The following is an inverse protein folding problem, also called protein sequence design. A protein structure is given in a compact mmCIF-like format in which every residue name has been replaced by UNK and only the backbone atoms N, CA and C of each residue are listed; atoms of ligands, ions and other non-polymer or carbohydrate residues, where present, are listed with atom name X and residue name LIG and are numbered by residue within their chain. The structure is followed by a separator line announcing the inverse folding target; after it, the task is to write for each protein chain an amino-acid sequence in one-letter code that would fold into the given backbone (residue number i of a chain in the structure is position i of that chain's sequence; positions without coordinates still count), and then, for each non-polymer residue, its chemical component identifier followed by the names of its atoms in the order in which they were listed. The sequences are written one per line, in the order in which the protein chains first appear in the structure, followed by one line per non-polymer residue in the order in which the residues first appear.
data_IF_581921559058
#
_entry.id   IF_581921559058
#
_cell.length_a   1.000
_cell.length_b   1.000
_cell.length_c   1.000
_cell.angle_alpha   90.00
_cell.angle_beta   90.00
_cell.angle_gamma   90.00
#
_symmetry.space_group_name_H-M   'P 1'
#
loop_
_entity.id
_entity.type
_entity.pdbx_description
1 polymer ?
#
# COMPACT_ATOMS: atom_id res chain seq x y z
N UNK A 1 -8.40 -31.67 -22.80
CA UNK A 1 -9.65 -32.51 -22.06
C UNK A 1 -9.92 -33.63 -23.09
N UNK A 2 -10.39 -33.70 -24.26
CA UNK A 2 -10.60 -34.76 -25.11
C UNK A 2 -10.23 -35.94 -24.71
N UNK A 3 -8.22 -35.38 -24.71
CA UNK A 3 -7.52 -36.56 -25.30
C UNK A 3 -7.59 -37.86 -23.86
N UNK A 4 -8.44 -37.49 -22.68
CA UNK A 4 -8.45 -38.01 -21.02
C UNK A 4 -9.62 -38.58 -21.37
N UNK A 5 -10.47 -38.90 -22.24
CA UNK A 5 -11.73 -39.78 -21.66
C UNK A 5 -11.29 -41.10 -22.10
N UNK A 6 -13.17 -42.09 -21.79
CA UNK A 6 -12.48 -43.36 -21.79
C UNK A 6 -12.33 -44.00 -22.80
N UNK A 7 -11.55 -44.69 -22.98
CA UNK A 7 -11.16 -45.70 -24.79
C UNK A 7 -9.92 -45.24 -25.65
N UNK A 8 -8.79 -45.18 -24.44
CA UNK A 8 -7.76 -44.41 -24.86
C UNK A 8 -6.45 -45.05 -24.53
N UNK A 9 -5.46 -45.55 -25.74
CA UNK A 9 -4.61 -46.21 -25.99
C UNK A 9 -3.80 -46.33 -24.06
N UNK A 10 -3.25 -47.36 -23.46
CA UNK A 10 -2.78 -47.36 -22.65
C UNK A 10 -1.65 -47.49 -23.11
N UNK A 11 -0.55 -46.66 -21.72
CA UNK A 11 0.96 -46.89 -22.46
C UNK A 11 1.70 -48.65 -21.87
N UNK A 12 2.40 -48.64 -23.02
CA UNK A 12 3.45 -49.64 -22.95
C UNK A 12 3.64 -50.24 -21.34
N UNK A 13 4.23 -49.37 -20.26
CA UNK A 13 4.43 -49.59 -19.32
C UNK A 13 3.97 -49.73 -18.68
N UNK A 14 2.38 -49.67 -18.40
CA UNK A 14 1.43 -49.66 -17.68
C UNK A 14 0.71 -51.05 -17.19
N UNK A 15 1.25 -52.22 -17.69
CA UNK A 15 0.83 -53.28 -17.39
C UNK A 15 -0.29 -53.80 -18.30
N UNK A 16 -1.04 -52.71 -18.37
CA UNK A 16 -2.81 -52.98 -19.07
C UNK A 16 -3.07 -53.19 -20.35
N UNK A 17 -2.97 -54.26 -21.60
CA UNK A 17 -2.49 -54.26 -22.91
C UNK A 17 -4.28 -54.04 -23.33
N UNK A 18 -5.07 -53.00 -23.24
CA UNK A 18 -5.87 -52.46 -23.62
C UNK A 18 -6.35 -50.89 -23.81
N UNK A 19 -7.07 -50.87 -24.34
CA UNK A 19 -7.96 -49.26 -24.66
C UNK A 19 -8.55 -48.60 -23.55
N UNK A 20 -8.46 -49.59 -22.29
CA UNK A 20 -9.25 -48.88 -20.87
C UNK A 20 -8.80 -47.96 -20.67
N UNK A 21 -8.32 -46.69 -20.78
CA UNK A 21 -7.40 -45.82 -20.05
C UNK A 21 -7.95 -44.66 -20.43
N UNK A 22 -8.10 -43.62 -19.37
CA UNK A 22 -8.96 -42.34 -19.54
C UNK A 22 -10.34 -42.36 -18.77
N UNK A 23 -11.15 -41.45 -18.42
CA UNK A 23 -12.25 -41.81 -17.77
C UNK A 23 -13.34 -40.38 -17.99
N UNK A 24 -14.00 -40.62 -18.55
CA UNK A 24 -15.61 -39.09 -18.64
C UNK A 24 -15.41 -38.87 -17.64
N UNK A 25 -14.96 -38.91 -16.09
CA UNK A 25 -14.31 -38.05 -15.22
C UNK A 25 -13.75 -36.70 -15.88
N UNK A 26 -12.88 -37.08 -16.80
CA UNK A 26 -12.15 -35.38 -17.15
C UNK A 26 -12.97 -34.48 -17.43
N UNK A 27 -14.03 -34.84 -17.66
CA UNK A 27 -14.70 -33.52 -18.13
C UNK A 27 -15.13 -33.13 -16.60
N UNK A 28 -15.62 -33.76 -15.83
CA UNK A 28 -15.93 -32.65 -14.48
C UNK A 28 -14.48 -32.04 -13.74
N UNK A 29 -13.41 -32.74 -13.71
CA UNK A 29 -12.35 -32.25 -13.75
C UNK A 29 -11.64 -31.29 -14.44
N UNK A 30 -11.58 -31.00 -15.44
CA UNK A 30 -11.25 -29.79 -16.32
C UNK A 30 -12.18 -28.75 -16.28
N UNK A 31 -13.45 -29.23 -16.03
CA UNK A 31 -14.46 -27.96 -15.84
C UNK A 31 -14.15 -27.26 -14.37
N UNK A 32 -14.13 -27.85 -13.46
CA UNK A 32 -14.07 -27.52 -12.21
C UNK A 32 -12.64 -26.91 -12.23
N UNK A 33 -11.44 -26.75 -13.01
CA UNK A 33 -10.26 -26.43 -12.68
C UNK A 33 -10.39 -25.36 -13.50
N UNK A 34 -10.70 -24.96 -14.79
CA UNK A 34 -11.02 -24.20 -15.72
C UNK A 34 -11.78 -22.73 -14.35
N UNK A 35 -13.07 -23.34 -14.20
CA UNK A 35 -13.73 -22.36 -13.43
C UNK A 35 -12.76 -21.81 -11.92
N UNK A 36 -12.41 -22.70 -10.77
CA UNK A 36 -11.38 -22.20 -10.43
C UNK A 36 -10.43 -21.34 -10.18
N UNK A 37 -9.64 -21.90 -11.23
CA UNK A 37 -8.86 -21.21 -12.12
C UNK A 37 -8.77 -19.96 -12.68
N UNK A 38 -10.03 -19.17 -13.54
CA UNK A 38 -10.59 -18.18 -13.96
C UNK A 38 -11.00 -17.61 -12.36
N UNK A 39 -11.57 -18.00 -11.21
CA UNK A 39 -11.56 -17.37 -10.02
C UNK A 39 -10.55 -16.79 -9.26
N UNK A 40 -9.79 -17.46 -9.80
CA UNK A 40 -8.12 -17.43 -8.93
C UNK A 40 -7.58 -16.25 -9.42
N UNK A 41 -7.74 -16.45 -10.74
CA UNK A 41 -6.68 -15.49 -11.36
C UNK A 41 -7.54 -13.67 -11.47
N UNK A 42 -9.08 -14.43 -11.67
CA UNK A 42 -9.46 -12.65 -11.27
C UNK A 42 -9.73 -11.99 -9.90
N UNK A 43 -9.78 -12.93 -8.69
CA UNK A 43 -9.54 -12.33 -7.66
C UNK A 43 -7.90 -11.71 -7.24
N UNK A 44 -7.18 -12.32 -7.86
CA UNK A 44 -5.62 -12.36 -7.95
C UNK A 44 -5.20 -10.88 -8.69
N UNK A 45 -6.04 -10.67 -9.50
CA UNK A 45 -6.26 -9.37 -10.38
C UNK A 45 -6.63 -8.39 -9.93
N UNK A 46 -7.67 -8.37 -9.07
CA UNK A 46 -8.68 -7.15 -8.32
C UNK A 46 -7.92 -6.82 -7.32
N UNK A 47 -6.92 -7.97 -6.44
CA UNK A 47 -6.67 -7.81 -4.97
C UNK A 47 -4.82 -7.17 -6.18
N UNK A 48 -4.31 -7.33 -7.14
CA UNK A 48 -3.02 -6.68 -7.35
C UNK A 48 -3.44 -5.21 -8.23
N UNK A 49 -4.71 -4.74 -8.27
CA UNK A 49 -5.75 -3.36 -8.90
C UNK A 49 -5.99 -3.17 -7.77
N UNK A 50 -6.83 -3.31 -6.49
CA UNK A 50 -7.39 -2.76 -5.38
C UNK A 50 -5.79 -2.24 -4.62
N UNK A 51 -4.62 -2.97 -4.97
CA UNK A 51 -3.04 -2.62 -3.78
C UNK A 51 -2.60 -1.68 -5.13
N UNK A 52 -2.42 -1.38 -6.23
CA UNK A 52 -2.39 -0.55 -7.12
C UNK A 52 -3.37 0.87 -7.03
N UNK A 53 -4.16 0.63 -6.83
CA UNK A 53 -5.04 1.62 -6.53
C UNK A 53 -5.19 2.25 -5.46
N UNK A 54 -5.09 1.81 -4.36
CA UNK A 54 -4.30 1.98 -2.75
C UNK A 54 -3.18 2.49 -3.13
N UNK A 55 -2.13 2.34 -3.86
CA UNK A 55 -1.07 2.68 -4.08
C UNK A 55 -1.04 3.99 -4.84
N UNK A 56 -2.12 4.34 -5.85
CA UNK A 56 -2.13 5.57 -6.67
C UNK A 56 -3.01 6.41 -5.60
N UNK A 57 -3.97 5.87 -4.76
CA UNK A 57 -4.93 6.76 -3.75
C UNK A 57 -3.89 7.42 -2.83
N UNK A 58 -3.00 6.76 -2.36
CA UNK A 58 -1.85 6.94 -1.23
C UNK A 58 -1.04 7.69 -1.59
N UNK A 59 -0.85 8.48 -3.06
CA UNK A 59 -0.17 9.21 -3.78
C UNK A 59 -1.30 10.54 -3.94
N UNK A 60 -1.94 10.52 -3.50
CA UNK A 60 -2.82 11.43 -3.85
C UNK A 60 -3.25 12.28 -2.06
N UNK A 61 -2.74 11.02 -1.05
CA UNK A 61 -2.77 11.76 0.54
C UNK A 61 -1.86 13.07 -0.11
N UNK A 62 -2.48 13.78 0.75
CA UNK A 62 -1.13 15.44 0.73
C UNK A 62 -0.45 15.65 1.33
N UNK A 63 -0.22 14.45 2.19
CA UNK A 63 0.93 14.27 2.89
C UNK A 63 1.82 13.25 2.46
N UNK A 64 1.97 12.89 1.53
CA UNK A 64 3.51 11.77 1.24
C UNK A 64 4.32 11.59 2.11
N UNK A 65 5.18 10.21 1.68
CA UNK A 65 6.85 10.36 2.56
C UNK A 65 7.74 11.49 2.00
N UNK A 66 7.79 11.89 0.75
CA UNK A 66 8.48 12.60 0.16
C UNK A 66 8.39 13.97 0.98
N UNK A 67 6.92 14.67 1.32
CA UNK A 67 7.43 15.48 2.10
C UNK A 67 7.59 15.79 3.95
N UNK A 68 7.40 14.18 4.23
CA UNK A 68 8.43 13.92 5.56
C UNK A 68 9.30 13.73 5.34
N UNK A 69 10.10 13.33 4.11
CA UNK A 69 12.24 13.84 4.47
C UNK A 69 12.12 14.62 4.38
N UNK A 70 11.46 15.39 3.95
CA UNK A 70 11.75 16.87 3.99
C UNK A 70 11.59 17.83 5.28
N UNK A 71 10.62 17.28 6.38
CA UNK A 71 10.43 17.70 7.67
C UNK A 71 11.67 17.07 8.18
N UNK A 72 11.81 15.98 8.46
CA UNK A 72 12.59 15.30 9.05
C UNK A 72 14.33 15.48 8.72
N UNK A 73 14.51 16.30 7.55
CA UNK A 73 15.77 16.31 7.02
C UNK A 73 15.92 18.09 7.79
N UNK A 74 14.99 19.13 7.52
CA UNK A 74 14.80 19.94 8.68
C UNK A 74 15.09 20.27 10.02
N UNK A 75 14.20 19.03 10.56
CA UNK A 75 14.34 19.00 12.10
C UNK A 75 15.51 18.70 12.89
N UNK A 76 16.71 17.65 11.93
CA UNK A 76 17.59 16.95 12.33
C UNK A 76 19.10 18.38 12.14
N UNK A 77 18.09 19.45 11.91
CA UNK A 77 19.32 20.43 12.37
C UNK A 77 19.21 20.90 13.46
N UNK A 78 17.63 20.99 14.31
CA UNK A 78 17.49 21.74 15.44
C UNK A 78 17.37 20.83 16.38
N UNK A 79 17.21 19.61 16.11
CA UNK A 79 17.41 18.13 17.61
C UNK A 79 18.24 17.16 16.57
N UNK A 80 19.82 17.50 17.19
CA UNK A 80 20.89 16.70 16.34
C UNK A 80 20.95 15.17 17.64
N UNK A 81 21.03 15.59 18.53
CA UNK A 81 20.74 14.58 19.77
C UNK A 81 19.89 13.67 19.70
N UNK A 82 18.38 13.86 19.06
CA UNK A 82 17.21 12.96 18.89
C UNK A 82 16.72 12.69 20.13
N UNK A 83 16.31 14.27 20.76
CA UNK A 83 15.71 14.19 22.22
C UNK A 83 14.33 13.88 22.08
N UNK A 84 13.87 14.39 20.54
CA UNK A 84 12.60 14.59 20.37
C UNK A 84 11.55 16.03 20.65
N UNK A 85 12.68 16.52 21.48
CA UNK A 85 12.35 18.03 21.40
C UNK A 85 12.97 19.25 20.91
N UNK A 86 12.44 20.09 21.20
CA UNK A 86 13.10 21.53 20.57
C UNK A 86 12.30 22.71 21.43
N UNK A 87 13.15 23.65 21.69
CA UNK A 87 12.99 24.71 21.87
C UNK A 87 11.24 25.79 21.44
N UNK A 88 10.69 25.97 22.31
CA UNK A 88 9.06 27.09 21.79
C UNK A 88 9.96 28.36 20.29
N UNK A 89 10.93 28.39 20.43
CA UNK A 89 11.02 29.71 20.13
C UNK A 89 11.97 29.12 18.58
N UNK A 90 12.42 28.30 18.71
CA UNK A 90 13.19 27.57 17.49
C UNK A 90 12.01 26.53 16.42
N UNK A 91 10.85 26.42 17.03
CA UNK A 91 9.77 25.49 16.23
C UNK A 91 9.25 26.55 15.54
N UNK A 92 8.91 28.12 15.83
CA UNK A 92 8.41 28.66 14.73
C UNK A 92 9.57 29.14 13.59
N UNK A 93 11.24 29.31 13.65
CA UNK A 93 11.59 29.14 13.26
C UNK A 93 11.80 27.97 11.90
N UNK A 94 11.53 26.50 12.55
CA UNK A 94 11.35 25.53 11.54
C UNK A 94 9.84 25.21 10.57
N UNK A 95 8.71 26.00 10.93
CA UNK A 95 7.82 25.89 10.97
C UNK A 95 7.31 26.78 9.35
N UNK A 96 8.78 28.10 9.36
CA UNK A 96 8.74 29.01 8.32
C UNK A 96 9.84 28.62 7.17
N UNK A 97 10.11 27.69 7.57
CA UNK A 97 11.50 27.26 6.66
C UNK A 97 10.81 26.18 6.08
N UNK A 98 9.77 25.04 6.41
CA UNK A 98 8.80 24.18 6.03
C UNK A 98 8.01 24.87 5.02
N UNK A 99 7.75 24.32 3.60
CA UNK A 99 6.40 24.92 2.90
C UNK A 99 5.16 23.70 3.40
N UNK A 100 4.47 24.72 2.99
CA UNK A 100 2.89 23.92 3.15
C UNK A 100 3.20 22.63 2.40
N UNK A 101 2.53 21.50 2.60
CA UNK A 101 1.28 21.30 3.65
C UNK A 101 1.88 21.40 5.31
N UNK A 102 2.98 20.73 5.51
CA UNK A 102 3.64 20.51 7.03
C UNK A 102 4.01 21.90 7.51
N UNK A 103 4.88 23.06 7.11
CA UNK A 103 5.47 23.72 7.47
C UNK A 103 4.17 25.25 6.95
N UNK A 104 4.46 26.40 7.19
CA UNK A 104 3.60 27.46 6.38
C UNK A 104 4.03 28.20 5.45
N UNK A 105 5.47 27.85 5.19
CA UNK A 105 6.62 28.21 4.20
C UNK A 105 7.21 29.89 4.69
N UNK A 106 8.18 30.26 3.74
CA UNK A 106 9.11 31.46 3.82
C UNK A 106 8.06 32.80 3.87
N UNK A 107 7.06 32.84 3.06
CA UNK A 107 5.75 34.31 2.76
C UNK A 107 5.20 34.29 3.85
N UNK A 108 4.97 33.31 4.92
CA UNK A 108 3.62 33.48 6.17
C UNK A 108 3.79 34.32 6.81
N UNK A 109 2.71 35.56 6.66
CA UNK A 109 3.02 36.64 7.56
C UNK A 109 2.99 36.02 9.07
N UNK A 110 3.56 37.18 10.13
CA UNK A 110 3.82 37.17 11.29
C UNK A 110 2.27 36.22 11.88
N UNK A 111 1.59 37.25 12.20
CA UNK A 111 0.19 36.79 12.23
C UNK A 111 -0.54 35.38 11.95
N UNK A 112 -0.67 35.21 11.00
CA UNK A 112 -0.80 33.47 10.88
C UNK A 112 -0.14 32.59 11.40
N UNK A 113 1.39 32.30 11.68
CA UNK A 113 2.56 32.03 12.50
C UNK A 113 1.82 31.85 13.91
N UNK A 114 2.00 33.24 14.37
CA UNK A 114 1.47 32.87 16.02
C UNK A 114 0.04 32.64 16.17
N UNK A 115 -1.01 32.62 15.29
CA UNK A 115 -2.81 32.07 15.61
C UNK A 115 -2.35 30.13 15.79
N UNK A 116 -1.44 29.78 14.74
CA UNK A 116 -1.37 28.16 15.30
C UNK A 116 -0.70 28.64 16.36
N UNK A 117 0.24 29.06 16.71
CA UNK A 117 1.57 28.51 17.64
C UNK A 117 0.78 29.35 19.15
N UNK A 118 -0.20 29.98 19.46
CA UNK A 118 -1.04 30.13 20.46
C UNK A 118 -1.81 28.98 21.46
N UNK A 119 -1.29 28.70 22.24
CA UNK A 119 -2.60 27.73 23.05
C UNK A 119 -3.51 28.35 23.26
N UNK A 120 -4.30 27.81 23.48
CA UNK A 120 -5.69 28.72 23.57
C UNK A 120 -5.53 29.09 24.66
N UNK A 121 -6.32 30.36 25.33
CA UNK A 121 -6.35 30.66 26.44
C UNK A 121 -7.21 30.17 27.29
N UNK A 122 -7.23 29.70 28.69
CA UNK A 122 -7.86 28.67 29.51
C UNK A 122 -7.54 27.35 29.67
N UNK A 123 -6.36 27.28 30.31
CA UNK A 123 -6.38 26.63 31.37
C UNK A 123 -5.64 26.81 32.97
N UNK A 124 -6.52 27.09 33.29
CA UNK A 124 -5.86 28.45 35.19
C UNK A 124 -5.78 27.10 35.84
N UNK A 125 -4.88 27.66 36.74
CA UNK A 125 -4.37 27.01 37.73
C UNK A 125 -5.57 25.91 38.86
N UNK A 126 -5.03 25.09 38.57
CA UNK A 126 -5.21 24.17 39.83
C UNK A 126 -3.75 23.49 40.13
#
# INVERSE_FOLDING_TARGET
MLACLSNRPCDSLSGTTGKECGSDFAYFYFVSFIFLCSFLMLNLFVAVIMDNFEYLTRDASILGPHHLDEYIRVWAEYDPAACGRICYQDMYKLLRFISPPLGLGKKCPNRVAYKVGTPPPHTGLL
#
